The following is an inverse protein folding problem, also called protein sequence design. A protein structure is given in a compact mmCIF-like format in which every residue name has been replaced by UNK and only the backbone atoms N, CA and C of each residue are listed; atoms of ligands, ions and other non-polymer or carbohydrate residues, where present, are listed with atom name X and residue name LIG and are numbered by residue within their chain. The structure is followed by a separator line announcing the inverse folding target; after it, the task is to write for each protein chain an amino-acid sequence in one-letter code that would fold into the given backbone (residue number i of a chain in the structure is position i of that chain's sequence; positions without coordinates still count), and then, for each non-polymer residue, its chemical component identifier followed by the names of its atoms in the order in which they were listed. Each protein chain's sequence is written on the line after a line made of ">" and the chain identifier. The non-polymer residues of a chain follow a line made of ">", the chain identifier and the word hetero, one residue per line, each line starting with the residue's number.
data_IF_061357068966
#
_entry.id   IF_061357068966
#
_cell.length_a   1.000
_cell.length_b   1.000
_cell.length_c   1.000
_cell.angle_alpha   90.00
_cell.angle_beta   90.00
_cell.angle_gamma   90.00
#
_symmetry.space_group_name_H-M   'P 1'
#
loop_
_entity.id
_entity.type
_entity.pdbx_description
1 polymer ?
#
# COMPACT_ATOMS: atom_id res chain seq x y z
N UNK A 1 45.21 23.33 19.44
CA UNK A 1 45.24 22.38 20.84
C UNK A 1 46.88 22.71 21.53
N UNK A 2 47.48 23.39 22.10
CA UNK A 2 48.82 23.64 22.75
C UNK A 2 48.94 22.31 23.17
N UNK A 3 50.37 21.44 22.70
CA UNK A 3 50.79 20.10 22.98
C UNK A 3 51.92 20.73 24.42
N UNK A 4 51.74 19.93 25.53
CA UNK A 4 53.03 20.06 26.56
C UNK A 4 54.05 19.44 25.97
N UNK A 5 55.02 20.05 26.95
CA UNK A 5 56.41 19.80 26.17
C UNK A 5 56.56 18.09 26.53
N UNK A 6 56.10 16.86 27.46
CA UNK A 6 56.17 15.47 27.10
C UNK A 6 55.01 14.90 26.18
N UNK A 7 53.95 15.79 25.73
CA UNK A 7 53.00 15.30 24.51
C UNK A 7 53.82 15.56 23.22
N UNK A 8 54.72 16.42 23.00
CA UNK A 8 55.76 16.83 21.85
C UNK A 8 56.93 16.07 21.74
N UNK A 9 57.60 15.38 22.93
CA UNK A 9 58.56 14.33 22.76
C UNK A 9 57.36 13.04 23.00
N UNK A 10 56.14 12.33 22.59
CA UNK A 10 55.31 10.95 22.71
C UNK A 10 55.33 11.16 20.78
N UNK A 11 54.89 12.89 20.35
CA UNK A 11 54.14 12.50 19.50
C UNK A 11 55.74 12.59 18.06
N UNK A 12 56.94 13.11 18.05
CA UNK A 12 58.45 12.66 17.73
C UNK A 12 58.87 11.28 17.92
N UNK A 13 58.58 10.90 19.43
CA UNK A 13 59.00 9.14 19.16
C UNK A 13 58.13 8.10 18.10
N UNK A 14 56.64 8.86 18.31
CA UNK A 14 55.99 8.21 16.84
C UNK A 14 56.24 8.26 15.55
N UNK A 15 56.33 9.21 15.76
CA UNK A 15 57.11 10.10 13.88
C UNK A 15 58.03 9.59 13.39
N UNK A 16 58.89 9.29 14.02
CA UNK A 16 60.16 8.25 13.96
C UNK A 16 60.24 6.90 14.01
N UNK A 17 59.07 6.75 14.79
CA UNK A 17 58.83 4.98 14.91
C UNK A 17 57.79 4.62 15.05
N UNK A 18 57.04 4.45 13.82
CA UNK A 18 55.60 4.39 13.37
C UNK A 18 55.14 2.96 13.90
N UNK A 19 55.86 1.76 14.05
CA UNK A 19 55.63 0.84 14.40
C UNK A 19 55.40 0.14 15.97
N UNK A 20 55.79 1.24 16.81
CA UNK A 20 55.28 1.40 18.20
C UNK A 20 53.51 1.67 18.49
N UNK A 21 53.28 1.67 17.08
CA UNK A 21 51.39 2.17 17.40
C UNK A 21 51.05 0.66 17.53
N UNK A 22 51.45 -0.75 16.51
CA UNK A 22 51.38 -1.64 16.64
C UNK A 22 52.14 -3.15 17.24
N UNK A 23 53.47 -2.54 17.56
CA UNK A 23 54.12 -4.16 17.65
C UNK A 23 54.27 -3.45 19.52
N UNK A 24 53.85 -4.42 20.67
CA UNK A 24 54.75 -4.13 21.71
C UNK A 24 56.16 -4.53 22.15
N UNK A 25 56.79 -5.06 21.35
CA UNK A 25 58.31 -5.32 21.38
C UNK A 25 58.70 -4.21 21.02
N UNK A 26 58.88 -3.83 19.91
CA UNK A 26 59.64 -2.52 19.04
C UNK A 26 59.02 -1.49 20.03
N UNK A 27 57.82 -1.31 20.64
CA UNK A 27 57.10 -0.51 21.60
C UNK A 27 58.42 -0.49 22.85
N UNK A 28 58.61 -1.18 23.17
CA UNK A 28 59.81 -1.75 24.36
C UNK A 28 60.87 -1.19 23.99
N UNK A 29 61.16 -2.07 22.99
CA UNK A 29 63.08 -1.31 22.77
C UNK A 29 62.66 0.19 22.72
N UNK A 30 62.32 0.91 21.77
CA UNK A 30 61.94 2.45 21.79
C UNK A 30 61.82 2.97 22.95
N UNK A 31 60.92 2.39 23.85
CA UNK A 31 60.17 2.89 25.54
C UNK A 31 61.74 2.94 26.13
N UNK A 32 62.69 1.89 26.03
CA UNK A 32 63.92 2.03 26.61
C UNK A 32 64.58 2.99 26.25
N UNK A 33 65.25 3.10 25.14
CA UNK A 33 66.09 3.97 24.54
C UNK A 33 65.49 5.85 24.23
N UNK A 34 64.54 5.81 25.11
CA UNK A 34 63.93 7.48 25.39
C UNK A 34 64.06 7.48 26.93
N UNK A 35 64.52 7.05 27.58
CA UNK A 35 64.62 6.21 29.02
C UNK A 35 62.78 6.12 29.63
N UNK A 36 61.66 5.67 28.70
CA UNK A 36 60.48 5.48 29.01
C UNK A 36 60.10 3.62 29.71
N UNK A 37 59.39 3.63 30.26
CA UNK A 37 59.02 2.21 30.10
C UNK A 37 57.84 2.05 29.70
N UNK A 38 57.66 0.52 28.46
CA UNK A 38 56.46 0.81 27.67
C UNK A 38 55.11 0.74 28.29
N UNK A 39 54.79 0.59 29.24
CA UNK A 39 53.70 0.98 29.89
C UNK A 39 53.33 2.60 29.78
N UNK A 40 54.28 3.55 30.32
CA UNK A 40 54.44 5.14 29.95
C UNK A 40 54.17 5.69 28.45
N UNK A 41 54.79 4.54 27.65
CA UNK A 41 54.66 5.11 26.10
C UNK A 41 53.59 4.39 25.71
N UNK A 42 52.52 3.33 26.24
CA UNK A 42 51.40 2.65 25.71
C UNK A 42 50.49 4.12 25.98
N UNK A 43 50.74 4.47 27.55
CA UNK A 43 49.50 4.95 27.92
C UNK A 43 49.32 6.63 27.63
N UNK A 44 50.56 6.82 27.07
CA UNK A 44 50.87 8.21 26.53
C UNK A 44 49.93 8.63 25.28
N UNK A 45 50.85 6.94 24.17
CA UNK A 45 49.91 6.83 23.34
C UNK A 45 48.33 6.75 23.17
N UNK A 46 47.90 6.32 23.76
CA UNK A 46 46.40 5.69 24.37
C UNK A 46 45.92 7.32 24.69
N UNK A 47 46.32 8.68 25.58
CA UNK A 47 46.02 9.68 25.67
C UNK A 47 45.66 10.27 24.48
N UNK A 48 46.76 10.47 23.67
CA UNK A 48 47.05 11.27 22.40
C UNK A 48 45.80 10.67 20.97
N UNK A 49 45.62 9.13 21.37
CA UNK A 49 44.95 9.08 20.38
C UNK A 49 43.29 9.33 20.62
N UNK A 50 43.14 9.72 22.14
CA UNK A 50 42.05 9.72 22.62
C UNK A 50 41.39 11.74 22.37
N UNK A 51 42.64 11.70 22.04
CA UNK A 51 42.67 13.76 22.05
C UNK A 51 43.06 13.70 20.35
N UNK A 52 42.73 12.68 19.63
CA UNK A 52 42.42 13.04 17.74
C UNK A 52 44.08 13.42 17.13
N UNK A 53 45.09 13.23 18.10
CA UNK A 53 46.47 13.85 18.06
C UNK A 53 47.24 13.16 16.99
N UNK A 54 47.01 11.58 17.11
CA UNK A 54 47.43 10.97 16.27
C UNK A 54 46.70 10.26 15.08
N UNK A 55 45.75 10.71 14.44
CA UNK A 55 44.69 10.76 13.47
C UNK A 55 45.28 10.93 12.21
N UNK A 56 46.29 11.78 11.91
CA UNK A 56 46.90 11.93 10.17
C UNK A 56 47.45 11.26 9.94
N UNK A 57 46.84 9.96 9.33
CA UNK A 57 47.80 9.08 8.29
C UNK A 57 47.82 7.83 8.24
N UNK A 58 47.35 6.99 8.70
CA UNK A 58 47.04 5.46 8.32
C UNK A 58 45.47 5.22 7.78
N UNK A 59 45.63 3.71 6.53
CA UNK A 59 43.88 4.29 6.43
C UNK A 59 43.24 3.14 6.98
N UNK A 60 42.46 3.34 8.23
CA UNK A 60 41.46 2.89 8.81
C UNK A 60 40.26 2.57 7.69
N UNK A 61 39.69 1.22 7.76
CA UNK A 61 38.73 0.88 7.27
C UNK A 61 37.46 1.06 7.86
N UNK A 62 36.99 2.19 7.92
CA UNK A 62 35.75 2.77 8.15
C UNK A 62 35.02 1.61 8.67
N UNK A 63 34.41 0.61 9.86
CA UNK A 63 33.74 -0.03 10.25
C UNK A 63 32.86 1.23 10.90
N UNK A 64 31.81 1.42 10.26
CA UNK A 64 30.26 2.37 10.67
C UNK A 64 29.75 1.60 11.78
N UNK A 65 30.03 1.41 12.77
CA UNK A 65 29.33 1.50 13.74
C UNK A 65 29.18 2.26 14.61
N UNK A 66 28.07 3.07 13.85
CA UNK A 66 27.37 4.28 14.66
C UNK A 66 26.39 3.98 15.27
N UNK A 67 25.99 3.80 16.79
CA UNK A 67 24.90 3.73 17.49
C UNK A 67 24.01 4.82 17.44
N UNK A 68 22.72 4.34 17.76
CA UNK A 68 21.54 5.40 17.35
C UNK A 68 21.72 6.48 18.49
N UNK A 69 22.12 7.55 18.02
CA UNK A 69 21.47 8.90 18.49
C UNK A 69 21.33 9.79 17.19
N UNK A 70 20.59 9.74 17.12
CA UNK A 70 19.97 10.97 15.92
C UNK A 70 19.95 12.19 15.52
N UNK A 71 21.47 12.62 15.98
CA UNK A 71 21.75 13.63 14.96
C UNK A 71 22.05 13.59 13.32
N UNK A 72 20.67 13.59 13.29
CA UNK A 72 20.33 13.67 11.69
C UNK A 72 20.63 15.50 11.32
N UNK A 73 21.94 15.90 10.95
CA UNK A 73 22.52 17.04 10.18
C UNK A 73 21.32 16.36 8.71
N UNK A 74 20.67 17.99 8.23
CA UNK A 74 20.17 17.83 6.80
C UNK A 74 20.87 17.82 5.95
N UNK A 75 22.82 18.68 6.12
CA UNK A 75 22.97 18.09 5.18
C UNK A 75 23.95 16.97 4.94
N UNK A 76 23.65 16.36 6.10
CA UNK A 76 24.58 14.62 5.88
C UNK A 76 22.99 13.82 4.44
N UNK A 77 22.11 14.31 5.30
CA UNK A 77 20.98 13.61 4.69
C UNK A 77 21.18 14.07 2.77
N UNK A 78 20.96 15.36 2.45
CA UNK A 78 21.44 15.91 1.59
C UNK A 78 22.39 15.09 0.54
N UNK A 79 23.44 15.10 1.22
CA UNK A 79 24.79 14.24 0.66
C UNK A 79 24.54 12.70 0.40
N UNK A 80 23.90 12.42 1.20
CA UNK A 80 23.51 10.75 0.87
C UNK A 80 22.56 10.98 -0.44
N UNK A 81 21.37 11.35 0.06
CA UNK A 81 20.69 11.66 -1.51
C UNK A 81 21.48 12.00 -3.25
N UNK A 82 22.24 13.30 -2.79
CA UNK A 82 23.02 13.21 -3.88
C UNK A 82 23.93 12.24 -4.33
N UNK A 83 24.66 11.39 -3.59
CA UNK A 83 25.33 10.20 -3.65
C UNK A 83 24.72 9.28 -4.41
N UNK A 84 23.12 9.01 -3.72
CA UNK A 84 22.16 7.69 -4.15
C UNK A 84 21.18 8.21 -5.37
N UNK A 85 21.26 9.44 -5.55
CA UNK A 85 20.25 9.99 -6.79
C UNK A 85 20.23 9.44 -7.81
N UNK A 86 21.13 8.68 -8.18
CA UNK A 86 21.11 7.38 -9.62
C UNK A 86 20.66 6.66 -9.08
N UNK A 87 20.29 5.53 -8.17
CA UNK A 87 19.54 4.65 -7.55
C UNK A 87 17.95 4.70 -7.63
N UNK A 88 18.00 6.01 -6.61
CA UNK A 88 16.54 6.52 -6.30
C UNK A 88 16.04 6.87 -7.99
N UNK A 89 16.43 7.90 -8.63
CA UNK A 89 15.75 8.08 -10.18
C UNK A 89 15.65 6.95 -10.60
N UNK A 90 16.95 6.15 -10.86
CA UNK A 90 16.30 4.32 -11.48
C UNK A 90 15.11 4.07 -11.37
N UNK A 91 14.87 3.38 -9.85
CA UNK A 91 13.96 3.02 -9.26
C UNK A 91 12.72 3.69 -9.67
N UNK A 92 12.36 5.25 -9.17
CA UNK A 92 11.52 5.46 -8.85
C UNK A 92 10.73 5.91 -10.52
N UNK A 93 11.92 6.28 -11.61
CA UNK A 93 11.27 5.76 -12.93
C UNK A 93 10.91 4.37 -13.69
N UNK A 94 11.65 3.46 -13.12
CA UNK A 94 11.22 2.04 -13.13
C UNK A 94 9.48 1.90 -12.77
N UNK A 95 9.10 2.80 -11.52
CA UNK A 95 7.98 1.88 -10.37
C UNK A 95 6.91 3.19 -11.75
N UNK A 96 7.52 4.25 -12.17
CA UNK A 96 6.08 5.10 -12.44
C UNK A 96 6.13 4.68 -13.92
N UNK A 97 7.14 3.75 -14.78
CA UNK A 97 7.19 3.56 -15.97
C UNK A 97 6.05 2.39 -15.96
N UNK A 98 6.20 1.18 -14.66
CA UNK A 98 5.05 0.42 -14.29
C UNK A 98 3.70 0.83 -14.35
N UNK A 99 3.41 1.94 -13.56
CA UNK A 99 2.10 2.58 -13.30
C UNK A 99 1.99 3.45 -14.62
N UNK A 100 2.48 4.27 -15.41
CA UNK A 100 2.25 4.43 -16.79
C UNK A 100 1.79 3.40 -17.73
N UNK A 101 2.16 2.17 -17.89
CA UNK A 101 1.44 1.19 -18.31
C UNK A 101 0.50 0.74 -18.30
N UNK A 102 -0.05 0.38 -16.91
CA UNK A 102 -0.83 -0.18 -16.63
C UNK A 102 -2.24 1.10 -16.35
N UNK A 103 -1.83 2.13 -16.34
CA UNK A 103 -2.73 3.11 -16.36
C UNK A 103 -3.19 3.19 -18.34
N UNK A 104 -2.52 2.70 -18.74
CA UNK A 104 -3.16 2.51 -20.39
C UNK A 104 -3.80 1.10 -20.66
N UNK A 105 -3.58 -0.03 -19.96
CA UNK A 105 -4.37 -1.21 -19.96
C UNK A 105 -5.69 -1.04 -19.20
N UNK A 106 -5.73 -0.67 -18.10
CA UNK A 106 -6.65 -0.03 -16.95
C UNK A 106 -7.97 -0.07 -17.15
N UNK A 107 -8.74 -0.69 -17.48
CA UNK A 107 -10.32 -0.61 -17.74
C UNK A 107 -10.71 0.40 -16.76
N UNK A 108 -11.28 1.75 -17.72
CA UNK A 108 -12.24 3.01 -16.62
C UNK A 108 -13.33 2.17 -16.33
N UNK A 109 -13.45 2.60 -14.94
CA UNK A 109 -14.67 1.81 -14.23
C UNK A 109 -15.59 3.22 -14.01
N UNK A 110 -16.79 3.18 -14.65
CA UNK A 110 -17.74 4.32 -14.82
C UNK A 110 -18.75 4.15 -13.63
N UNK A 111 -18.92 5.13 -12.38
CA UNK A 111 -20.01 5.10 -11.71
C UNK A 111 -21.61 6.14 -11.93
N UNK A 112 -22.34 4.91 -11.88
CA UNK A 112 -23.65 5.49 -12.25
C UNK A 112 -24.18 5.33 -10.82
N UNK A 113 -25.32 6.33 -10.81
CA UNK A 113 -26.08 6.81 -9.75
C UNK A 113 -27.54 7.21 -9.93
N UNK A 114 -28.19 6.23 -9.45
CA UNK A 114 -30.26 6.49 -9.54
C UNK A 114 -30.45 6.63 -7.83
N UNK A 115 -31.07 7.33 -7.34
CA UNK A 115 -32.20 7.72 -6.43
C UNK A 115 -33.57 7.01 -6.52
N UNK A 116 -33.57 6.52 -6.27
CA UNK A 116 -35.46 5.74 -6.24
C UNK A 116 -35.99 6.35 -4.51
N UNK A 117 -37.69 7.14 -4.69
CA UNK A 117 -38.26 7.61 -3.98
C UNK A 117 -39.49 6.14 -4.10
N UNK A 118 -40.01 6.09 -3.10
CA UNK A 118 -41.47 5.04 -2.94
C UNK A 118 -42.89 6.06 -3.77
N UNK A 119 -43.26 5.33 -5.08
CA UNK A 119 -44.12 5.87 -5.47
C UNK A 119 -45.46 5.87 -4.62
N UNK A 120 -45.61 6.77 -3.58
CA UNK A 120 -46.78 7.22 -2.98
C UNK A 120 -46.79 8.07 -2.44
N UNK A 121 -45.72 8.88 -1.69
CA UNK A 121 -45.61 9.98 -1.28
C UNK A 121 -46.15 11.30 -2.01
N UNK A 122 -45.70 11.31 -3.52
CA UNK A 122 -45.75 12.27 -3.96
C UNK A 122 -47.71 12.46 -5.03
N UNK A 123 -48.42 11.14 -4.09
CA UNK A 123 -49.94 11.07 -4.61
C UNK A 123 -50.39 11.51 -2.67
N UNK A 124 -50.13 11.45 -2.27
CA UNK A 124 -50.26 12.23 -0.97
C UNK A 124 -50.06 14.08 -0.52
N UNK A 125 -49.10 14.45 -2.02
CA UNK A 125 -48.72 15.60 -1.61
C UNK A 125 -50.07 16.64 -2.31
N UNK A 126 -51.41 16.35 -2.12
CA UNK A 126 -52.36 16.86 -2.41
C UNK A 126 -52.21 17.75 -0.36
N UNK A 127 -51.49 17.31 0.59
CA UNK A 127 -51.82 17.51 1.83
C UNK A 127 -50.78 18.21 2.42
N UNK A 128 -50.01 19.10 2.19
CA UNK A 128 -49.19 19.63 2.84
C UNK A 128 -49.21 20.25 4.05
N UNK A 129 -50.65 20.17 4.89
CA UNK A 129 -51.14 20.65 5.53
C UNK A 129 -51.18 19.65 6.51
N UNK A 130 -51.25 18.44 6.30
CA UNK A 130 -51.28 16.99 7.36
C UNK A 130 -49.89 16.95 8.13
N UNK A 131 -48.82 16.83 6.99
CA UNK A 131 -47.16 16.33 7.00
C UNK A 131 -46.75 17.70 7.76
N UNK A 132 -47.33 19.10 8.33
CA UNK A 132 -46.87 20.12 9.33
C UNK A 132 -47.83 19.94 10.88
N UNK A 133 -48.80 19.48 10.49
CA UNK A 133 -49.42 19.05 11.12
C UNK A 133 -49.40 17.64 12.34
N UNK A 134 -49.09 16.64 11.33
CA UNK A 134 -48.36 15.71 12.15
C UNK A 134 -47.01 15.20 12.79
N UNK A 135 -45.73 16.16 12.64
CA UNK A 135 -45.05 16.61 13.29
C UNK A 135 -45.15 17.09 14.12
N UNK A 136 -46.33 17.66 14.43
CA UNK A 136 -46.78 18.54 15.91
C UNK A 136 -47.27 16.90 16.51
N UNK A 137 -48.18 16.50 15.82
CA UNK A 137 -49.22 14.95 16.70
C UNK A 137 -47.74 14.12 17.16
N UNK A 138 -46.68 14.00 16.47
CA UNK A 138 -45.59 13.13 16.70
C UNK A 138 -44.84 13.78 17.61
N UNK A 139 -44.65 14.80 18.61
CA UNK A 139 -44.18 15.28 19.60
C UNK A 139 -45.08 15.41 20.88
N UNK A 140 -46.76 15.06 20.26
CA UNK A 140 -47.45 14.72 21.40
C UNK A 140 -48.26 12.98 21.67
N UNK A 141 -47.26 12.09 20.76
CA UNK A 141 -47.62 11.03 20.83
C UNK A 141 -48.46 9.94 20.13
N UNK A 142 -48.51 11.09 19.46
CA UNK A 142 -50.24 10.92 18.87
C UNK A 142 -50.25 9.45 17.41
N UNK A 143 -48.49 9.94 16.79
CA UNK A 143 -48.25 8.96 15.77
C UNK A 143 -48.43 7.62 15.43
N UNK A 144 -49.68 7.01 15.14
CA UNK A 144 -50.06 5.73 15.17
C UNK A 144 -49.96 5.28 13.87
N UNK A 145 -50.14 5.90 12.96
CA UNK A 145 -50.69 5.40 11.63
C UNK A 145 -49.91 5.86 10.23
N UNK A 146 -48.99 5.01 10.37
CA UNK A 146 -48.52 4.90 8.67
C UNK A 146 -49.15 4.07 8.12
N UNK A 147 -49.47 4.57 7.21
CA UNK A 147 -49.45 3.76 5.92
C UNK A 147 -48.08 3.20 5.55
N UNK A 148 -47.09 2.39 5.82
CA UNK A 148 -45.97 2.30 5.19
C UNK A 148 -45.93 1.22 4.14
N UNK A 149 -45.96 1.98 3.18
CA UNK A 149 -45.83 1.35 1.71
C UNK A 149 -44.23 0.83 2.30
N UNK A 150 -43.87 -0.49 2.57
CA UNK A 150 -42.95 -1.33 3.46
C UNK A 150 -41.83 -1.67 1.91
N UNK A 151 -42.17 -1.60 0.96
CA UNK A 151 -41.12 -2.14 -0.25
C UNK A 151 -39.57 -1.89 0.04
N UNK A 152 -39.03 -2.87 0.63
CA UNK A 152 -37.52 -2.88 0.93
C UNK A 152 -37.11 -3.17 -0.63
N UNK A 153 -36.40 -2.03 -1.46
CA UNK A 153 -35.99 -1.92 -2.22
C UNK A 153 -34.42 -2.69 -2.54
N UNK A 154 -33.73 -2.58 -1.44
CA UNK A 154 -32.52 -4.12 -1.61
C UNK A 154 -33.26 -5.20 -1.89
N UNK A 155 -34.34 -5.59 -1.72
CA UNK A 155 -34.74 -7.29 -2.18
C UNK A 155 -35.56 -7.19 -3.18
N UNK A 156 -35.77 -5.90 -3.85
CA UNK A 156 -35.96 -5.91 -5.21
C UNK A 156 -34.77 -5.86 -6.43
N UNK A 157 -33.63 -5.52 -5.98
CA UNK A 157 -32.50 -5.22 -6.51
C UNK A 157 -31.88 -6.58 -6.17
N UNK A 158 -31.65 -7.29 -5.60
CA UNK A 158 -31.71 -8.68 -5.04
C UNK A 158 -32.17 -9.72 -5.20
N UNK A 159 -33.21 -9.39 -5.97
CA UNK A 159 -34.06 -10.86 -6.76
C UNK A 159 -33.50 -11.11 -7.79
N UNK A 160 -33.47 -12.77 -6.97
CA UNK A 160 -33.07 -13.72 -8.18
C UNK A 160 -33.89 -13.70 -9.84
N UNK A 161 -35.35 -13.55 -9.52
CA UNK A 161 -36.20 -13.45 -10.54
C UNK A 161 -35.45 -12.02 -11.37
N UNK A 162 -35.46 -10.64 -11.64
CA UNK A 162 -35.27 -10.19 -11.72
C UNK A 162 -33.90 -10.35 -12.21
N UNK A 163 -32.40 -10.26 -11.42
CA UNK A 163 -31.42 -10.34 -11.75
C UNK A 163 -30.87 -11.49 -13.34
N UNK A 164 -31.84 -12.88 -13.01
CA UNK A 164 -31.64 -13.50 -14.04
C UNK A 164 -32.28 -13.15 -15.45
N UNK A 165 -33.83 -12.41 -15.50
CA UNK A 165 -34.14 -11.23 -16.03
C UNK A 165 -33.06 -10.87 -17.35
N UNK A 166 -32.51 -9.48 -16.60
CA UNK A 166 -31.65 -8.39 -16.57
C UNK A 166 -30.27 -9.74 -17.13
N UNK A 167 -29.94 -11.05 -16.76
CA UNK A 167 -28.90 -11.64 -17.37
C UNK A 167 -28.98 -12.16 -18.82
N UNK A 168 -30.43 -12.88 -18.98
CA UNK A 168 -30.53 -12.83 -19.98
C UNK A 168 -30.94 -12.42 -21.63
N UNK A 169 -31.48 -11.35 -20.74
CA UNK A 169 -32.11 -10.06 -21.44
C UNK A 169 -30.79 -9.72 -23.15
N UNK A 170 -31.53 -9.54 -23.98
CA UNK A 170 -30.80 -9.23 -25.02
C UNK A 170 -29.68 -7.78 -25.32
N UNK A 171 -29.30 -7.12 -24.76
CA UNK A 171 -28.83 -5.47 -25.06
C UNK A 171 -28.15 -5.24 -25.95
N UNK A 172 -28.56 -3.97 -26.55
CA UNK A 172 -27.39 -3.19 -27.72
C UNK A 172 -26.15 -2.54 -26.79
N UNK A 173 -25.50 -2.91 -27.55
CA UNK A 173 -24.04 -2.84 -26.79
C UNK A 173 -23.07 -2.31 -28.43
N UNK A 174 -21.70 -1.93 -28.05
CA UNK A 174 -21.07 -1.49 -29.27
C UNK A 174 -19.80 -2.53 -29.23
N UNK A 175 -19.61 -3.51 -29.11
CA UNK A 175 -18.66 -4.64 -29.14
C UNK A 175 -19.42 -5.68 -30.01
N UNK A 176 -20.65 -5.90 -30.24
CA UNK A 176 -20.87 -6.62 -30.62
C UNK A 176 -22.28 -6.01 -31.97
N UNK A 177 -22.28 -6.51 -33.56
CA UNK A 177 -23.54 -5.95 -34.21
C UNK A 177 -24.79 -6.53 -34.08
N UNK A 178 -24.68 -7.35 -32.91
CA UNK A 178 -25.96 -8.02 -32.43
C UNK A 178 -26.20 -7.98 -31.40
N UNK A 179 -27.44 -7.37 -30.86
CA UNK A 179 -28.11 -7.71 -29.00
C UNK A 179 -27.38 -9.32 -29.24
N UNK A 180 -26.54 -8.90 -27.58
CA UNK A 180 -26.17 -10.48 -26.53
C UNK A 180 -27.00 -10.47 -25.24
N UNK A 181 -27.01 -11.22 -24.88
CA UNK A 181 -26.53 -11.65 -23.56
C UNK A 181 -25.96 -11.16 -22.66
N UNK A 182 -25.69 -10.86 -21.22
CA UNK A 182 -24.47 -10.65 -20.45
C UNK A 182 -23.52 -11.14 -20.39
N UNK A 183 -24.06 -12.43 -20.06
CA UNK A 183 -23.05 -14.25 -20.31
C UNK A 183 -22.57 -14.18 -21.42
N UNK A 184 -22.94 -13.54 -22.83
CA UNK A 184 -21.92 -13.48 -23.82
C UNK A 184 -21.08 -12.41 -23.74
N UNK A 185 -21.55 -10.92 -23.43
CA UNK A 185 -21.27 -10.26 -23.35
C UNK A 185 -19.68 -10.05 -22.33
N UNK A 186 -19.63 -10.95 -20.94
CA UNK A 186 -18.83 -10.86 -20.20
C UNK A 186 -18.06 -12.07 -20.55
N UNK A 187 -18.37 -13.13 -21.57
CA UNK A 187 -17.12 -14.30 -21.92
C UNK A 187 -17.35 -14.65 -21.07
N UNK A 188 -18.27 -15.52 -20.47
CA UNK A 188 -18.69 -15.97 -19.25
C UNK A 188 -18.32 -17.77 -19.62
N UNK A 189 -19.07 -17.20 -21.50
CA UNK A 189 -18.84 -18.79 -21.82
C UNK A 189 -17.93 -19.41 -22.08
N UNK A 190 -17.37 -18.80 -22.09
CA UNK A 190 -15.30 -18.93 -23.33
C UNK A 190 -14.15 -19.46 -22.07
N UNK A 191 -14.09 -19.62 -22.60
CA UNK A 191 -12.16 -20.24 -21.41
C UNK A 191 -11.12 -19.53 -21.86
N UNK A 192 -11.06 -18.88 -20.52
CA UNK A 192 -10.15 -17.44 -20.85
C UNK A 192 -8.45 -18.05 -20.81
N UNK A 193 -7.87 -17.85 -21.99
CA UNK A 193 -6.61 -18.37 -22.16
C UNK A 193 -5.66 -18.29 -21.15
N UNK A 194 -5.23 -17.69 -19.95
CA UNK A 194 -4.73 -17.79 -18.53
C UNK A 194 -5.68 -18.97 -17.58
N UNK A 195 -6.67 -19.87 -18.08
CA UNK A 195 -7.66 -20.79 -16.79
C UNK A 195 -7.15 -21.83 -16.88
N UNK A 196 -6.31 -22.12 -15.79
CA UNK A 196 -5.58 -23.42 -15.15
C UNK A 196 -6.83 -24.62 -14.91
N UNK A 197 -8.01 -24.39 -15.32
CA UNK A 197 -9.21 -25.02 -14.89
C UNK A 197 -8.92 -26.52 -15.99
N UNK A 198 -8.90 -26.62 -17.11
CA UNK A 198 -8.56 -27.82 -18.10
C UNK A 198 -7.39 -28.88 -17.64
N UNK A 199 -6.17 -28.28 -17.00
CA UNK A 199 -5.54 -28.76 -16.45
C UNK A 199 -5.60 -29.62 -15.16
N UNK A 200 -6.33 -28.90 -14.34
CA UNK A 200 -6.86 -29.79 -12.83
C UNK A 200 -8.07 -30.62 -13.35
N UNK A 201 -9.06 -30.16 -14.20
CA UNK A 201 -10.17 -31.63 -14.44
C UNK A 201 -9.55 -33.04 -15.09
N UNK A 202 -8.35 -32.64 -16.09
CA UNK A 202 -7.63 -33.90 -16.14
C UNK A 202 -6.90 -34.68 -14.96
N UNK A 203 -6.65 -34.13 -14.26
CA UNK A 203 -5.58 -34.55 -13.47
C UNK A 203 -6.76 -35.62 -12.55
N UNK A 204 -7.71 -34.81 -11.71
CA UNK A 204 -8.73 -35.30 -10.71
C UNK A 204 -10.15 -35.42 -11.98
N UNK A 205 -10.29 -36.88 -12.41
CA UNK A 205 -12.25 -37.01 -13.02
C UNK A 205 -13.00 -37.40 -11.90
N UNK A 206 -13.13 -37.13 -10.94
CA UNK A 206 -14.09 -36.58 -10.05
C UNK A 206 -15.04 -35.24 -10.10
N UNK A 207 -14.03 -34.87 -10.21
CA UNK A 207 -14.17 -33.30 -10.58
C UNK A 207 -14.93 -32.52 -11.34
N UNK A 208 -14.66 -33.70 -12.15
CA UNK A 208 -16.07 -33.48 -13.50
C UNK A 208 -16.80 -33.09 -13.30
N UNK A 209 -17.55 -32.91 -12.52
CA UNK A 209 -19.57 -32.06 -12.69
C UNK A 209 -19.74 -32.20 -13.75
N UNK A 210 -20.67 -32.56 -14.04
CA UNK A 210 -21.49 -32.95 -15.02
C UNK A 210 -22.76 -31.97 -14.74
N UNK A 211 -22.25 -30.92 -14.29
CA UNK A 211 -23.37 -30.30 -14.03
C UNK A 211 -24.42 -29.34 -15.12
N UNK A 212 -25.52 -28.87 -15.01
CA UNK A 212 -26.13 -28.17 -16.46
C UNK A 212 -25.10 -26.80 -16.81
N UNK A 213 -24.71 -26.75 -17.53
CA UNK A 213 -23.29 -25.95 -17.79
C UNK A 213 -24.55 -24.34 -18.36
N UNK A 214 -25.77 -24.57 -18.68
CA UNK A 214 -26.06 -23.33 -19.08
C UNK A 214 -26.57 -22.59 -17.19
N UNK A 215 -27.39 -23.50 -16.33
CA UNK A 215 -27.65 -23.05 -14.89
C UNK A 215 -25.95 -22.29 -14.24
N UNK A 216 -25.00 -23.17 -14.54
CA UNK A 216 -23.47 -22.91 -13.99
C UNK A 216 -23.42 -21.23 -15.24
N UNK A 217 -23.56 -20.91 -16.31
CA UNK A 217 -23.15 -19.77 -16.91
C UNK A 217 -24.21 -18.68 -16.21
N UNK A 218 -25.52 -18.79 -16.09
CA UNK A 218 -25.98 -18.44 -15.89
C UNK A 218 -26.46 -18.15 -14.26
N UNK A 219 -25.81 -18.82 -13.24
CA UNK A 219 -25.11 -18.52 -11.47
C UNK A 219 -24.03 -17.35 -12.00
N UNK A 220 -22.72 -17.85 -12.62
CA UNK A 220 -21.86 -17.04 -13.04
C UNK A 220 -22.37 -15.13 -13.36
N UNK A 221 -23.19 -15.33 -14.34
CA UNK A 221 -23.48 -13.95 -14.71
C UNK A 221 -24.39 -13.29 -13.68
N UNK A 222 -25.30 -14.09 -12.63
CA UNK A 222 -25.78 -13.61 -11.38
C UNK A 222 -24.88 -12.94 -10.43
N UNK A 223 -24.08 -13.97 -10.28
CA UNK A 223 -22.67 -13.44 -9.56
C UNK A 223 -21.68 -12.00 -10.00
N UNK A 224 -21.59 -12.44 -11.45
CA UNK A 224 -20.91 -11.01 -12.16
C UNK A 224 -21.51 -10.09 -12.08
N UNK A 225 -22.77 -9.96 -12.28
CA UNK A 225 -23.81 -8.85 -12.14
C UNK A 225 -23.89 -8.37 -10.07
N UNK A 226 -23.83 -9.24 -9.21
CA UNK A 226 -23.87 -8.83 -8.36
C UNK A 226 -22.73 -7.66 -7.74
N UNK A 227 -21.54 -8.39 -8.01
CA UNK A 227 -20.10 -7.44 -7.91
C UNK A 227 -20.49 -6.07 -8.85
N UNK A 228 -21.16 -5.86 -9.50
CA UNK A 228 -21.12 -4.69 -10.30
C UNK A 228 -22.33 -3.47 -9.78
N UNK A 229 -23.19 -4.22 -8.89
CA UNK A 229 -24.30 -3.36 -8.30
C UNK A 229 -23.70 -2.71 -6.88
N UNK A 230 -24.10 -1.68 -6.75
CA UNK A 230 -23.91 -1.26 -4.87
C UNK A 230 -24.77 -0.80 -4.53
N UNK A 231 -25.69 -1.31 -3.52
CA UNK A 231 -26.83 -0.20 -2.95
C UNK A 231 -26.37 -0.08 -1.35
N UNK A 232 -27.05 1.65 -1.16
CA UNK A 232 -27.11 2.28 -0.09
C UNK A 232 -28.12 2.57 0.16
N UNK A 233 -28.73 2.47 1.69
CA UNK A 233 -29.83 3.01 1.82
C UNK A 233 -29.42 4.01 3.18
N UNK A 234 -30.18 4.87 2.63
CA UNK A 234 -30.28 6.06 3.65
C UNK A 234 -31.38 6.34 4.92
N UNK A 235 -31.07 6.77 5.76
CA UNK A 235 -32.28 6.14 6.79
C UNK A 235 -33.43 7.20 6.70
N UNK A 236 -33.08 8.23 5.49
CA UNK A 236 -34.36 9.22 4.64
C UNK A 236 -34.95 8.77 3.61
N UNK A 237 -34.76 7.33 3.19
CA UNK A 237 -35.42 6.42 2.50
C UNK A 237 -34.91 6.97 0.78
N UNK A 238 -33.69 7.87 0.94
CA UNK A 238 -33.16 7.92 -0.54
C UNK A 238 -32.15 6.71 -0.42
N UNK A 239 -32.27 6.48 -1.91
CA UNK A 239 -31.46 5.04 -2.10
C UNK A 239 -30.43 5.47 -3.39
N UNK A 240 -29.03 5.15 -2.90
CA UNK A 240 -28.34 5.96 -4.14
C UNK A 240 -27.50 4.03 -4.62
N UNK A 241 -27.42 3.71 -5.98
CA UNK A 241 -27.79 2.52 -6.73
C UNK A 241 -26.68 3.11 -7.58
#
# INVERSE_FOLDING_TARGET
>A
MELTPHEKKIVDIVQNHPNVLTDPNERRVVAESYGLSEKTLRNRIAELKKRDVLNHGYPQKEITNSGTVLDLDIFSLWEILRKKKKFIIKWTSSITLIFLVYSLVATPFYESKISLYPAGLLAEAGSVFNDNLQGIAETFGLGGMRGNQTFNIPDIIYSRKLKKSIVLNKWDNQLFQEKVNLIKYWELDQIKWYSIKPIVIKMIPFLASEGDKEKKLLFAGIEQLAKLIRVDETGSGLIEV
#
